data_IF_063016297222
#
_entry.id   IF_063016297222
#
_cell.length_a   1.000
_cell.length_b   1.000
_cell.length_c   1.000
_cell.angle_alpha   90.00
_cell.angle_beta   90.00
_cell.angle_gamma   90.00
#
_symmetry.space_group_name_H-M   'P 1'
#
loop_
_entity.id
_entity.type
_entity.pdbx_description
1 polymer ?
#
# COMPACT_ATOMS: atom_id res chain seq x y z
N UNK A 1 5.06 13.79 8.59
CA UNK A 1 4.76 12.22 8.12
C UNK A 1 5.67 11.43 6.85
N UNK A 2 6.21 10.19 6.75
CA UNK A 2 6.95 10.53 5.93
C UNK A 2 6.20 8.90 5.16
N UNK A 3 6.09 9.03 3.97
CA UNK A 3 5.60 7.84 3.20
C UNK A 3 6.34 7.58 1.49
N UNK A 4 6.13 6.02 1.60
CA UNK A 4 6.61 5.60 0.23
C UNK A 4 5.69 5.49 -0.64
N UNK A 5 5.59 5.78 -1.62
CA UNK A 5 4.73 5.47 -2.40
C UNK A 5 5.25 4.24 -3.40
N UNK A 6 4.32 3.22 -3.32
CA UNK A 6 4.46 1.83 -4.16
C UNK A 6 4.06 2.11 -5.72
N UNK A 7 4.92 1.98 -6.92
CA UNK A 7 4.65 2.48 -8.26
C UNK A 7 3.99 3.59 -7.88
N UNK A 8 4.33 4.58 -8.29
CA UNK A 8 3.88 6.34 -8.24
C UNK A 8 3.32 6.07 -9.42
N UNK A 9 3.28 5.17 -10.76
CA UNK A 9 2.41 5.73 -12.00
C UNK A 9 1.57 4.73 -12.05
N UNK A 10 1.13 3.64 -11.01
CA UNK A 10 0.23 2.87 -11.11
C UNK A 10 -1.03 2.91 -10.61
N UNK A 11 -2.05 2.82 -11.25
CA UNK A 11 -3.70 2.87 -10.75
C UNK A 11 -3.72 1.42 -9.80
N UNK A 12 -4.27 1.26 -8.54
CA UNK A 12 -4.86 0.39 -7.91
C UNK A 12 -6.27 0.15 -7.73
N UNK A 13 -6.90 -0.62 -8.44
CA UNK A 13 -8.12 -0.39 -8.58
C UNK A 13 -9.11 -1.71 -8.04
N UNK A 14 -9.79 -1.28 -6.93
CA UNK A 14 -10.69 -2.83 -6.42
C UNK A 14 -11.46 -2.87 -7.06
N UNK A 15 -11.79 -4.70 -7.80
CA UNK A 15 -13.03 -4.62 -8.70
C UNK A 15 -14.73 -4.08 -8.56
N UNK A 16 -14.29 -4.52 -6.64
CA UNK A 16 -15.77 -3.94 -6.23
C UNK A 16 -16.46 -2.42 -6.41
N UNK A 17 -15.11 -1.74 -6.39
CA UNK A 17 -15.50 0.31 -6.61
C UNK A 17 -15.10 0.67 -7.68
N UNK A 18 -13.95 0.48 -8.44
CA UNK A 18 -13.91 1.12 -9.57
C UNK A 18 -12.84 1.81 -9.61
N UNK A 19 -12.44 2.61 -8.02
CA UNK A 19 -12.35 3.68 -7.84
C UNK A 19 -10.66 3.11 -7.72
N UNK A 20 -9.61 4.58 -8.91
CA UNK A 20 -8.28 4.42 -8.70
C UNK A 20 -7.82 4.72 -7.85
N UNK A 21 -6.63 3.92 -7.11
CA UNK A 21 -6.23 4.38 -5.41
C UNK A 21 -4.62 4.81 -5.95
N UNK A 22 -3.48 4.98 -4.98
CA UNK A 22 -1.72 4.83 -5.18
C UNK A 22 -1.92 4.14 -3.68
N UNK A 23 -1.07 3.25 -3.94
CA UNK A 23 -0.44 2.44 -2.90
C UNK A 23 0.69 2.81 -2.16
N UNK A 24 0.40 3.52 -1.02
CA UNK A 24 1.52 3.90 -0.23
C UNK A 24 1.79 3.06 1.53
N UNK A 25 2.97 3.42 1.85
CA UNK A 25 3.06 2.96 3.09
C UNK A 25 3.97 4.38 3.82
N UNK A 26 2.71 4.28 4.84
CA UNK A 26 2.74 5.83 6.15
C UNK A 26 4.25 5.02 6.74
N UNK A 27 5.10 5.91 7.11
CA UNK A 27 6.28 5.64 8.26
C UNK A 27 5.48 6.03 9.30
N UNK A 28 5.53 5.58 10.43
CA UNK A 28 5.25 6.21 11.72
C UNK A 28 7.51 6.36 11.99
N UNK A 29 7.14 7.88 12.22
CA UNK A 29 8.99 8.40 12.63
C UNK A 29 8.96 7.89 13.95
N UNK A 30 9.93 6.43 14.55
CA UNK A 30 10.22 6.60 15.97
C UNK A 30 11.35 7.07 15.77
N UNK A 31 11.60 7.86 17.24
CA UNK A 31 12.93 8.65 17.34
C UNK A 31 13.91 7.96 17.89
N UNK A 32 13.46 6.58 17.64
CA UNK A 32 14.89 5.86 18.66
C UNK A 32 16.21 5.79 17.91
N UNK A 33 17.48 5.84 18.43
CA UNK A 33 18.51 5.93 17.62
C UNK A 33 19.02 4.71 16.95
N UNK A 34 18.27 3.49 17.56
CA UNK A 34 18.84 2.45 16.63
C UNK A 34 17.87 1.82 15.17
N UNK A 35 16.69 3.08 15.09
CA UNK A 35 16.07 2.56 13.43
C UNK A 35 16.25 3.68 12.38
N UNK A 36 17.34 4.30 12.72
CA UNK A 36 17.85 5.45 11.63
C UNK A 36 18.66 5.21 10.34
N UNK A 37 17.77 3.70 9.72
CA UNK A 37 18.38 4.14 7.95
C UNK A 37 16.99 3.47 7.27
N UNK A 38 15.95 2.70 7.69
CA UNK A 38 15.29 2.52 7.36
C UNK A 38 13.77 1.67 8.43
N UNK A 39 14.37 2.24 9.14
CA UNK A 39 13.24 1.12 11.03
C UNK A 39 11.88 1.85 10.84
N UNK A 40 10.74 2.61 10.45
CA UNK A 40 10.16 3.09 10.62
C UNK A 40 9.20 1.81 10.41
N UNK A 41 8.77 1.43 11.56
CA UNK A 41 7.40 0.31 11.35
C UNK A 41 6.31 1.26 10.77
N UNK A 42 5.45 1.02 10.43
CA UNK A 42 4.50 1.45 9.26
C UNK A 42 2.77 0.88 9.01
N UNK A 43 2.36 1.41 8.11
CA UNK A 43 0.84 0.84 7.22
C UNK A 43 1.07 0.77 5.70
N UNK A 44 0.86 -0.02 5.05
CA UNK A 44 0.28 -0.04 4.00
C UNK A 44 -1.04 0.47 3.91
N UNK A 45 -1.08 1.17 2.99
CA UNK A 45 -2.21 2.12 2.84
C UNK A 45 -2.50 2.07 1.10
N UNK A 46 -4.32 2.28 0.97
CA UNK A 46 -4.47 2.87 -0.31
C UNK A 46 -5.08 4.06 -0.03
N UNK A 47 -4.99 5.56 -0.92
CA UNK A 47 -5.30 6.60 -0.76
C UNK A 47 -5.82 7.11 -2.37
N UNK A 48 -7.26 7.61 -2.30
CA UNK A 48 -7.74 7.87 -3.83
C UNK A 48 -6.83 9.50 -4.07
N UNK A 49 -6.11 9.26 -4.69
CA UNK A 49 -4.74 10.21 -5.18
C UNK A 49 -5.54 11.17 -6.49
N UNK A 50 -6.79 11.28 -6.89
CA UNK A 50 -7.56 12.04 -8.29
C UNK A 50 -8.13 13.09 -7.14
N UNK A 51 -7.62 14.49 -7.56
CA UNK A 51 -8.05 15.55 -7.02
C UNK A 51 -9.14 15.84 -7.46
N UNK A 52 -9.73 16.04 -8.22
CA UNK A 52 -11.05 16.50 -9.08
C UNK A 52 -12.54 15.46 -8.95
N UNK A 53 -11.62 14.43 -7.52
CA UNK A 53 -12.94 13.42 -6.77
C UNK A 53 -13.19 14.06 -5.64
N UNK A 54 -14.79 13.43 -5.41
CA UNK A 54 -14.96 14.30 -4.05
C UNK A 54 -14.29 13.41 -2.66
N UNK A 55 -14.09 11.86 -2.91
CA UNK A 55 -13.68 11.30 -2.19
C UNK A 55 -11.62 11.33 -2.47
N UNK A 56 -11.02 12.32 -2.84
CA UNK A 56 -10.23 12.89 -2.22
C UNK A 56 -9.44 12.51 -1.49
N UNK A 57 -8.12 11.93 -0.97
CA UNK A 57 -7.37 11.86 0.13
C UNK A 57 -8.27 10.35 1.05
N UNK A 58 -9.35 10.28 0.44
CA UNK A 58 -9.62 8.96 1.42
C UNK A 58 -8.72 7.40 1.51
N UNK A 59 -8.64 7.21 2.47
CA UNK A 59 -7.48 6.49 3.02
C UNK A 59 -8.39 4.50 3.35
N UNK A 60 -7.63 3.77 3.10
CA UNK A 60 -8.08 2.55 3.57
C UNK A 60 -6.85 1.88 3.94
N UNK A 61 -6.93 1.04 5.02
CA UNK A 61 -5.79 0.40 5.50
C UNK A 61 -5.62 -1.10 4.63
N UNK A 62 -4.66 -1.30 4.29
CA UNK A 62 -4.25 -2.32 3.43
C UNK A 62 -3.65 -3.49 4.52
N UNK A 63 -3.24 -2.96 5.03
CA UNK A 63 -2.42 -4.27 6.43
C UNK A 63 -2.81 -3.62 7.39
N UNK A 64 -2.50 -4.53 8.33
CA UNK A 64 -2.00 -3.55 10.11
C UNK A 64 -1.37 -2.83 10.64
N UNK A 65 -1.44 -2.12 10.86
CA UNK A 65 0.10 -1.20 11.74
C UNK A 65 1.20 -1.78 12.62
N UNK A 66 2.48 -0.71 12.37
CA UNK A 66 3.36 -1.80 13.03
C UNK A 66 4.15 -2.71 12.21
N UNK A 67 3.66 -2.95 11.13
CA UNK A 67 4.63 -3.71 10.14
C UNK A 67 5.94 -3.18 9.44
N UNK A 68 6.83 -3.61 9.00
CA UNK A 68 7.75 -3.56 8.58
C UNK A 68 7.36 -3.20 6.87
N UNK A 69 8.37 -1.91 6.18
CA UNK A 69 8.20 -2.20 4.93
C UNK A 69 8.83 -3.45 4.09
N UNK A 70 10.13 -3.94 4.53
CA UNK A 70 10.72 -5.17 4.18
C UNK A 70 9.42 -6.53 3.94
N UNK A 71 8.88 -6.63 5.49
CA UNK A 71 7.83 -7.53 5.01
C UNK A 71 6.54 -7.25 4.21
N UNK A 72 5.84 -5.77 3.71
CA UNK A 72 5.61 -5.65 2.81
C UNK A 72 6.11 -5.67 1.70
N UNK A 73 7.31 -5.44 1.08
CA UNK A 73 7.89 -5.79 -0.81
C UNK A 73 7.89 -7.09 -0.56
N UNK A 74 8.28 -7.95 0.70
CA UNK A 74 8.40 -9.51 0.80
C UNK A 74 7.01 -9.93 0.02
N UNK A 75 6.31 -9.66 0.82
CA UNK A 75 4.65 -9.81 0.79
C UNK A 75 4.10 -9.72 -0.82
N UNK A 76 4.38 -8.27 -1.68
CA UNK A 76 4.42 -7.87 -2.88
C UNK A 76 5.44 -8.33 -3.48
N UNK A 77 6.30 -9.48 -3.49
CA UNK A 77 7.06 -9.39 -4.21
C UNK A 77 6.56 -10.14 -5.79
N UNK A 78 7.06 -9.88 -6.81
CA UNK A 78 6.65 -10.09 -8.35
C UNK A 78 4.80 -9.47 -8.72
N UNK A 79 4.56 -8.28 -7.99
CA UNK A 79 3.29 -8.07 -7.92
C UNK A 79 3.18 -7.96 -9.52
N UNK A 80 4.06 -7.21 -9.82
CA UNK A 80 3.57 -7.16 -11.80
C UNK A 80 2.92 -8.22 -12.31
N UNK A 81 3.36 -9.43 -12.24
CA UNK A 81 3.41 -10.25 -12.91
C UNK A 81 1.95 -11.18 -12.75
N UNK A 82 1.52 -10.85 -11.27
CA UNK A 82 0.00 -11.38 -10.78
C UNK A 82 -1.03 -10.24 -9.99
N UNK A 83 -0.49 -9.15 -10.10
CA UNK A 83 -1.84 -8.36 -9.51
C UNK A 83 -1.64 -7.00 -11.53
N UNK A 84 -1.02 -6.75 -12.20
CA UNK A 84 -1.50 -5.94 -12.94
C UNK A 84 -2.24 -6.87 -14.30
N UNK A 85 -3.02 -6.15 -14.63
CA UNK A 85 -4.36 -6.13 -15.05
C UNK A 85 -4.76 -5.30 -16.55
N UNK A 86 -3.86 -4.69 -16.62
CA UNK A 86 -4.19 -3.48 -17.91
C UNK A 86 -2.48 -2.84 -17.93
N UNK A 87 -2.18 -1.77 -19.00
CA UNK A 87 -1.75 -0.72 -19.23
C UNK A 87 -0.96 -0.46 -18.21
N UNK A 88 -1.68 0.36 -17.49
CA UNK A 88 -0.99 1.06 -15.82
C UNK A 88 -2.24 0.71 -14.58
N UNK A 89 -2.86 -0.52 -14.53
CA UNK A 89 -3.93 -0.95 -13.82
C UNK A 89 -3.68 -2.02 -12.45
N UNK A 90 -3.69 -2.12 -11.79
CA UNK A 90 -3.16 -3.22 -10.74
C UNK A 90 -4.47 -3.49 -10.13
N UNK A 91 -4.74 -4.98 -9.76
CA UNK A 91 -5.77 -5.09 -8.96
C UNK A 91 -5.37 -5.30 -7.72
N UNK A 92 -6.33 -4.11 -6.63
CA UNK A 92 -6.01 -4.00 -5.66
C UNK A 92 -6.53 -5.03 -4.58
N UNK A 93 -7.43 -5.72 -5.36
CA UNK A 93 -7.87 -6.86 -4.36
C UNK A 93 -7.35 -8.03 -4.27
N UNK A 94 -6.54 -8.07 -5.30
CA UNK A 94 -5.07 -9.49 -5.42
C UNK A 94 -4.21 -8.65 -4.22
N UNK A 95 -4.15 -7.51 -4.39
CA UNK A 95 -2.86 -7.26 -3.00
C UNK A 95 -3.27 -7.41 -1.98
N UNK A 96 -4.61 -6.98 -1.40
CA UNK A 96 -5.22 -6.86 -0.15
C UNK A 96 -5.31 -8.58 -0.17
N UNK A 97 -5.74 -9.92 -1.09
CA UNK A 97 -5.36 -10.92 -0.49
C UNK A 97 -3.93 -11.22 -0.03
N UNK A 98 -3.28 -10.65 -0.64
CA UNK A 98 -1.73 -11.61 -0.79
C UNK A 98 -0.98 -10.43 0.57
N UNK A 99 -1.60 -9.78 1.10
CA UNK A 99 -0.89 -8.93 2.52
C UNK A 99 -1.38 -9.59 3.52
N UNK A 100 -3.05 -10.12 3.36
CA UNK A 100 -3.76 -10.73 4.41
C UNK A 100 -3.20 -12.27 4.26
N UNK A 101 -2.67 -12.82 3.77
CA UNK A 101 -2.03 -14.33 3.37
C UNK A 101 -0.86 -14.57 4.00
N UNK A 102 -0.10 -13.52 3.57
CA UNK A 102 0.93 -13.06 4.54
C UNK A 102 0.90 -13.05 6.13
N UNK A 103 -0.37 -12.82 6.20
CA UNK A 103 -0.89 -12.21 8.11
C UNK A 103 -0.22 -11.10 8.16
N UNK A 104 -0.20 -10.12 7.43
CA UNK A 104 -0.33 -8.78 7.38
C UNK A 104 -1.50 -7.76 7.73
N UNK A 105 -2.31 -8.63 6.73
CA UNK A 105 -3.68 -7.76 6.78
C UNK A 105 -4.62 -6.96 8.54
N UNK A 106 -5.12 -6.04 7.99
CA UNK A 106 -5.59 -4.96 9.12
C UNK A 106 -6.59 -6.62 10.12
N UNK A 107 -6.11 -6.05 11.64
CA UNK A 107 -7.08 -7.21 12.70
C UNK A 107 -8.22 -6.65 12.60
#
# INVERSE_FOLDING_TARGET
MHSIDFALSADFIDPADGVPRQLRFECRYNPTPETNALGGVGQLIAVVAKGARPDNGHRIPISRSGVTFEAIEDALDGWQRWAHVGENAVNLAAIRRRIHAAGLGPI
#
